data_IF_661481367379
#
_entry.id   IF_661481367379
#
_cell.length_a   1.000
_cell.length_b   1.000
_cell.length_c   1.000
_cell.angle_alpha   90.00
_cell.angle_beta   90.00
_cell.angle_gamma   90.00
#
_symmetry.space_group_name_H-M   'P 1'
#
loop_
_entity.id
_entity.type
_entity.pdbx_description
1 polymer ?
#
# COMPACT_ATOMS: atom_id res chain seq x y z
N UNK A 1 24.31 9.10 -16.90
CA UNK A 1 24.76 8.55 -16.64
C UNK A 1 23.55 7.43 -16.17
N UNK A 2 23.92 6.16 -16.16
CA UNK A 2 23.35 4.97 -16.19
C UNK A 2 22.90 4.79 -14.24
N UNK A 3 21.96 4.92 -14.11
CA UNK A 3 21.59 4.66 -12.67
C UNK A 3 21.84 3.67 -11.96
N UNK A 4 22.71 3.52 -10.85
CA UNK A 4 23.38 2.34 -10.14
C UNK A 4 22.61 1.22 -9.62
N UNK A 5 22.56 -0.20 -10.16
CA UNK A 5 21.52 -0.79 -10.06
C UNK A 5 21.05 -1.02 -8.43
N UNK A 6 21.60 -1.02 -7.61
CA UNK A 6 20.91 -0.97 -6.40
C UNK A 6 20.24 0.65 -5.83
N UNK A 7 20.26 1.68 -6.72
CA UNK A 7 18.92 2.36 -6.44
C UNK A 7 17.85 2.33 -7.27
N UNK A 8 18.14 1.86 -8.23
CA UNK A 8 16.83 0.80 -9.00
C UNK A 8 16.12 0.25 -7.60
N UNK A 9 16.92 -0.82 -7.23
CA UNK A 9 16.19 -1.89 -6.49
C UNK A 9 15.70 -0.81 -5.52
N UNK A 10 16.05 0.65 -4.70
CA UNK A 10 15.68 1.12 -3.30
C UNK A 10 14.77 1.38 -3.71
N UNK A 11 14.49 2.42 -5.14
CA UNK A 11 13.55 2.94 -5.78
C UNK A 11 12.24 2.02 -6.30
N UNK A 12 12.53 0.40 -6.02
CA UNK A 12 11.19 -0.15 -6.33
C UNK A 12 10.69 -0.89 -4.97
N UNK A 13 11.81 -0.99 -3.83
CA UNK A 13 11.25 -1.50 -2.60
C UNK A 13 10.39 -0.30 -2.13
N UNK A 14 10.71 0.76 -2.31
CA UNK A 14 9.99 2.61 -1.74
C UNK A 14 8.44 2.10 -2.23
N UNK A 15 8.28 1.84 -3.63
CA UNK A 15 6.94 1.72 -4.50
C UNK A 15 6.49 0.86 -4.16
N UNK A 16 7.03 -0.50 -3.61
CA UNK A 16 6.09 -1.42 -2.63
C UNK A 16 6.29 -1.32 -1.51
N UNK A 17 6.60 -0.75 -1.00
CA UNK A 17 6.55 -0.52 0.32
C UNK A 17 5.10 0.42 0.73
N UNK A 18 5.30 1.83 -0.14
CA UNK A 18 3.97 2.47 -0.33
C UNK A 18 2.85 1.86 -0.50
N UNK A 19 2.80 1.40 -1.93
CA UNK A 19 1.72 0.33 -2.28
C UNK A 19 1.16 -0.29 -1.36
N UNK A 20 1.96 -1.21 -0.46
CA UNK A 20 1.50 -1.90 0.66
C UNK A 20 1.18 -1.39 1.85
N UNK A 21 1.17 -0.18 2.49
CA UNK A 21 0.99 0.51 3.20
C UNK A 21 -0.38 1.30 2.92
N UNK A 22 -0.33 1.57 1.40
CA UNK A 22 -1.32 2.00 1.42
C UNK A 22 -2.66 0.86 1.11
N UNK A 23 -2.72 0.11 0.87
CA UNK A 23 -3.94 -1.10 1.10
C UNK A 23 -3.84 -1.26 2.83
N UNK A 24 -3.07 -1.85 3.75
CA UNK A 24 -2.83 -1.82 4.72
C UNK A 24 -3.92 -0.53 5.50
N UNK A 25 -3.61 0.67 5.38
CA UNK A 25 -4.30 1.73 5.72
C UNK A 25 -5.84 1.66 5.04
N UNK A 26 -5.88 1.61 3.99
CA UNK A 26 -7.61 1.03 3.27
C UNK A 26 -8.05 0.06 4.07
N UNK A 27 -7.34 -1.26 3.86
CA UNK A 27 -8.08 -2.43 5.10
C UNK A 27 -8.33 -1.75 5.99
N UNK A 28 -7.44 -1.03 6.93
CA UNK A 28 -7.44 -1.00 7.94
C UNK A 28 -8.59 0.18 8.49
N UNK A 29 -9.04 0.83 7.65
CA UNK A 29 -10.38 2.01 7.82
C UNK A 29 -11.55 1.24 7.38
N UNK A 30 -11.36 0.30 6.63
CA UNK A 30 -12.58 -0.32 5.86
C UNK A 30 -13.07 -1.58 7.22
N UNK A 31 -11.95 -2.43 7.39
CA UNK A 31 -12.28 -3.17 8.85
C UNK A 31 -12.45 -3.01 9.81
N UNK A 32 -12.17 -1.53 10.37
CA UNK A 32 -12.85 -0.75 11.90
C UNK A 32 -14.21 -0.26 11.46
N UNK A 33 -14.55 -0.07 10.07
CA UNK A 33 -16.23 0.21 10.32
C UNK A 33 -17.17 -0.47 11.02
N UNK A 34 -17.26 -1.84 10.92
CA UNK A 34 -18.41 -2.55 11.59
C UNK A 34 -18.67 -2.37 12.84
N UNK A 35 -17.25 -1.98 13.89
CA UNK A 35 -17.32 -1.84 15.10
C UNK A 35 -17.67 0.15 15.38
N UNK A 36 -17.10 0.36 14.27
CA UNK A 36 -17.35 1.98 14.71
C UNK A 36 -18.89 2.14 14.12
N UNK A 37 -19.45 1.73 13.60
CA UNK A 37 -21.18 1.36 13.32
C UNK A 37 -22.13 1.21 14.12
N UNK A 38 -21.64 0.10 15.03
CA UNK A 38 -22.26 -0.54 15.70
C UNK A 38 -21.51 -1.21 17.22
N UNK A 39 -21.17 -0.28 17.75
CA UNK A 39 -20.06 -0.98 19.15
C UNK A 39 -20.53 -1.35 20.13
N UNK A 40 -21.87 -1.66 20.59
CA UNK A 40 -22.90 -2.41 20.93
C UNK A 40 -23.41 -3.47 20.72
N UNK A 41 -23.11 -3.87 19.23
CA UNK A 41 -23.30 -5.06 18.48
C UNK A 41 -22.55 -6.00 18.74
N UNK A 42 -20.71 -5.98 19.08
CA UNK A 42 -20.26 -7.15 19.48
C UNK A 42 -20.38 -7.00 20.77
N UNK A 43 -19.70 -8.62 21.02
CA UNK A 43 -19.46 -8.84 22.72
C UNK A 43 -18.27 -8.27 23.00
N UNK A 44 -17.91 -8.02 24.59
CA UNK A 44 -16.97 -7.66 25.13
C UNK A 44 -16.60 -6.18 24.89
N UNK A 45 -14.99 -6.20 24.82
CA UNK A 45 -14.48 -4.63 25.05
C UNK A 45 -15.05 -3.36 23.95
N UNK A 46 -15.88 -3.79 22.95
CA UNK A 46 -16.18 -2.57 21.96
C UNK A 46 -17.47 -1.84 22.57
N UNK A 47 -18.04 -2.31 23.81
CA UNK A 47 -18.86 -1.37 23.53
C UNK A 47 -18.80 -0.16 24.59
N UNK A 48 -17.62 -0.17 25.21
CA UNK A 48 -16.65 1.03 25.79
C UNK A 48 -16.57 2.15 24.49
N UNK A 49 -16.31 2.00 23.24
CA UNK A 49 -16.58 3.06 22.22
C UNK A 49 -17.90 3.56 22.22
N UNK A 50 -19.04 2.79 22.57
CA UNK A 50 -20.03 3.66 22.48
C UNK A 50 -20.20 5.10 22.71
N UNK A 51 -19.65 5.41 23.90
CA UNK A 51 -20.01 7.09 23.89
C UNK A 51 -19.09 8.11 22.85
N UNK A 52 -17.92 7.41 22.91
CA UNK A 52 -16.88 7.75 21.34
C UNK A 52 -17.43 7.54 20.29
N UNK A 53 -18.55 7.20 20.07
CA UNK A 53 -18.83 6.68 18.63
C UNK A 53 -18.49 7.45 16.94
N UNK A 54 -18.90 8.18 17.20
CA UNK A 54 -18.42 9.14 16.54
C UNK A 54 -16.95 9.33 16.34
N UNK A 55 -15.81 9.86 17.17
CA UNK A 55 -14.24 9.97 17.20
C UNK A 55 -13.94 8.15 16.30
N UNK A 56 -14.42 7.24 16.60
CA UNK A 56 -14.36 6.09 15.54
C UNK A 56 -14.54 6.32 14.15
N UNK A 57 -15.90 6.90 13.88
CA UNK A 57 -16.30 7.04 12.28
C UNK A 57 -15.46 7.91 11.99
N UNK A 58 -14.65 9.08 12.83
CA UNK A 58 -13.59 10.03 12.27
C UNK A 58 -12.08 9.21 12.02
N UNK A 59 -11.92 8.53 12.79
CA UNK A 59 -10.96 7.44 12.34
C UNK A 59 -11.19 6.58 11.23
N UNK A 60 -12.51 6.29 10.86
CA UNK A 60 -12.80 5.27 9.68
C UNK A 60 -12.37 5.84 8.40
N UNK A 61 -12.95 7.41 8.64
CA UNK A 61 -13.33 8.37 7.05
C UNK A 61 -11.58 8.20 7.34
N UNK A 62 -11.04 9.37 8.33
CA UNK A 62 -9.66 9.88 7.96
C UNK A 62 -8.31 8.60 7.55
N UNK A 63 -8.27 7.29 7.86
CA UNK A 63 -7.91 6.54 7.71
C UNK A 63 -7.82 5.88 6.42
N UNK A 64 -9.00 5.95 5.94
CA UNK A 64 -9.37 5.13 4.40
C UNK A 64 -8.58 6.40 3.74
N UNK A 65 -9.41 7.94 3.96
CA UNK A 65 -8.68 9.13 2.93
C UNK A 65 -7.01 9.16 3.04
N UNK A 66 -6.42 8.52 4.17
CA UNK A 66 -4.94 8.27 3.95
C UNK A 66 -4.33 7.24 3.12
N UNK A 67 -5.14 6.55 3.13
CA UNK A 67 -4.97 5.02 2.12
C UNK A 67 -5.31 5.03 0.68
N UNK A 68 -6.29 5.86 0.61
CA UNK A 68 -6.76 6.53 -1.32
C UNK A 68 -5.24 7.65 -1.11
N UNK A 69 -5.04 8.12 -0.96
CA UNK A 69 -3.89 9.33 -0.86
C UNK A 69 -2.66 8.88 -1.30
N UNK A 70 -2.35 7.44 -0.40
CA UNK A 70 -1.67 6.65 -0.69
C UNK A 70 -1.67 5.79 -1.73
N UNK A 71 -2.48 5.47 -2.28
CA UNK A 71 -2.68 4.57 -3.38
C UNK A 71 -2.21 5.68 -4.61
N UNK A 72 -2.55 6.52 -4.52
CA UNK A 72 -2.22 7.47 -5.37
C UNK A 72 -1.01 7.99 -5.59
N UNK A 73 -0.52 8.07 -4.12
CA UNK A 73 1.01 8.01 -4.77
C UNK A 73 2.08 6.98 -4.38
N UNK A 74 1.69 6.23 -4.64
CA UNK A 74 2.09 5.11 -5.60
C UNK A 74 2.00 5.16 -6.70
N UNK A 75 0.86 5.17 -7.45
CA UNK A 75 0.57 5.60 -8.95
C UNK A 75 1.58 6.59 -9.20
N UNK A 76 1.70 7.49 -8.42
CA UNK A 76 2.46 9.09 -8.96
C UNK A 76 4.20 8.42 -8.39
N UNK A 77 4.29 7.53 -7.72
CA UNK A 77 6.14 7.48 -7.50
C UNK A 77 6.08 6.37 -8.62
N UNK A 78 5.68 5.53 -8.99
CA UNK A 78 5.87 4.47 -10.42
C UNK A 78 5.44 5.54 -11.77
N UNK A 79 5.10 6.67 -12.09
CA UNK A 79 4.84 7.28 -13.47
C UNK A 79 5.98 7.98 -13.12
N UNK A 80 6.71 8.34 -12.27
CA UNK A 80 7.78 9.38 -11.91
C UNK A 80 7.24 10.84 -12.11
N UNK A 81 6.12 11.30 -11.50
CA UNK A 81 5.49 12.70 -11.36
C UNK A 81 6.19 13.66 -10.51
N UNK A 82 6.09 14.97 -10.73
CA UNK A 82 6.61 15.58 -9.43
C UNK A 82 5.78 15.94 -8.56
N UNK A 83 6.41 15.76 -7.19
CA UNK A 83 5.87 16.02 -5.62
C UNK A 83 5.01 14.36 -5.33
N UNK A 84 5.67 13.43 -6.15
CA UNK A 84 5.26 11.96 -5.86
C UNK A 84 5.91 11.48 -4.45
N UNK A 85 6.90 12.03 -3.96
CA UNK A 85 7.67 11.84 -2.56
C UNK A 85 7.04 12.44 -1.67
N UNK A 86 6.46 14.01 -1.90
CA UNK A 86 6.07 14.59 -1.31
C UNK A 86 4.54 14.49 -0.54
N UNK A 87 4.21 13.50 -1.37
CA UNK A 87 2.89 13.46 -1.39
C UNK A 87 2.81 11.59 -0.22
N UNK A 88 3.62 10.80 -0.73
CA UNK A 88 3.64 9.95 -0.40
C UNK A 88 4.11 10.13 1.49
N UNK A 89 5.29 11.24 1.74
CA UNK A 89 5.11 11.44 3.35
C UNK A 89 4.00 12.26 3.78
N UNK A 90 2.80 12.92 3.07
CA UNK A 90 1.83 13.26 3.72
C UNK A 90 1.07 12.83 4.23
N UNK A 91 1.01 11.42 2.95
CA UNK A 91 -0.05 10.59 3.29
C UNK A 91 0.41 9.27 4.87
N UNK A 92 1.95 9.26 4.61
CA UNK A 92 2.96 8.65 5.61
C UNK A 92 2.53 9.23 7.14
N UNK A 93 2.54 10.63 7.07
CA UNK A 93 3.00 11.54 8.43
C UNK A 93 1.25 11.61 8.70
N UNK A 94 0.24 11.76 7.94
CA UNK A 94 -0.91 11.73 8.31
C UNK A 94 -1.60 10.93 9.07
N UNK A 95 -1.28 9.23 7.90
CA UNK A 95 -1.79 8.35 8.94
C UNK A 95 -1.15 7.76 10.09
N UNK A 96 0.34 7.82 10.21
CA UNK A 96 0.82 7.73 10.91
C UNK A 96 0.53 8.65 12.69
N UNK A 97 0.00 9.35 12.34
CA UNK A 97 -0.57 10.49 13.79
C UNK A 97 -1.79 10.24 14.16
N UNK A 98 -2.35 9.78 12.59
CA UNK A 98 -4.10 9.25 12.80
C UNK A 98 -3.96 7.95 13.46
N UNK A 99 -2.69 7.00 13.57
CA UNK A 99 -2.99 5.67 13.64
C UNK A 99 -2.55 5.54 14.88
N UNK A 100 -1.68 6.03 15.87
CA UNK A 100 -0.74 6.32 17.47
C UNK A 100 -1.96 7.54 17.84
N UNK A 101 -2.70 8.00 17.58
CA UNK A 101 -3.51 8.82 18.33
C UNK A 101 -4.75 7.63 18.85
N UNK A 102 -5.40 6.72 17.37
CA UNK A 102 -6.06 5.92 17.16
C UNK A 102 -6.05 4.24 18.59
N UNK A 103 -4.64 4.22 18.13
CA UNK A 103 -4.35 3.11 19.11
C UNK A 103 -4.33 3.72 20.64
N UNK A 104 -3.99 4.88 20.93
CA UNK A 104 -3.83 5.62 22.18
C UNK A 104 -5.06 5.59 22.96
N UNK A 105 -5.90 6.03 22.33
CA UNK A 105 -7.51 6.10 22.25
C UNK A 105 -7.97 4.51 22.77
N UNK A 106 -8.15 3.66 21.65
CA UNK A 106 -8.07 2.15 21.79
C UNK A 106 -7.92 1.98 23.44
N UNK A 107 -6.66 1.64 23.55
CA UNK A 107 -5.93 0.94 24.83
C UNK A 107 -6.75 1.50 25.74
N UNK A 108 -7.37 3.01 25.93
CA UNK A 108 -7.18 3.65 26.83
C UNK A 108 -8.73 3.33 26.96
N UNK A 109 -9.83 3.00 26.37
CA UNK A 109 -11.25 2.79 26.09
C UNK A 109 -11.57 1.38 26.49
N UNK A 110 -10.91 0.81 25.86
CA UNK A 110 -10.91 -0.82 25.49
C UNK A 110 -9.87 -2.00 25.88
N UNK A 111 -8.86 -1.60 26.58
CA UNK A 111 -7.89 -2.30 26.89
C UNK A 111 -6.76 -2.86 25.76
N UNK A 112 -7.33 -2.39 24.36
CA UNK A 112 -6.69 -3.38 23.94
C UNK A 112 -6.70 -2.23 21.85
N UNK A 113 -6.02 -1.95 21.11
CA UNK A 113 -5.94 -1.58 19.95
C UNK A 113 -5.99 -1.88 18.52
N UNK A 114 -6.10 -3.42 18.46
CA UNK A 114 -6.47 -4.72 17.17
C UNK A 114 -7.35 -4.48 16.60
N UNK A 115 -7.45 -4.15 15.37
CA UNK A 115 -6.48 -4.13 14.47
C UNK A 115 -5.51 -2.83 14.46
N UNK A 116 -5.74 -2.05 15.03
CA UNK A 116 -4.75 -1.05 14.20
C UNK A 116 -3.92 -0.55 14.59
N UNK A 117 -3.34 -1.30 15.46
CA UNK A 117 -1.86 -1.47 15.84
C UNK A 117 -0.71 -2.20 14.41
N UNK A 118 -1.07 -3.21 14.07
CA UNK A 118 -0.31 -3.60 12.59
C UNK A 118 -0.23 -2.55 11.26
N UNK A 119 -1.21 -2.05 11.41
CA UNK A 119 -1.41 -0.85 10.11
C UNK A 119 -0.68 0.58 10.26
N UNK A 120 -0.98 0.75 12.32
CA UNK A 120 0.11 1.63 12.59
C UNK A 120 1.65 1.52 12.22
N UNK A 121 2.07 0.57 12.81
CA UNK A 121 3.83 -0.01 12.59
C UNK A 121 4.26 -0.13 11.10
N UNK A 122 3.00 -0.61 10.41
CA UNK A 122 3.62 -0.99 9.23
C UNK A 122 3.85 0.82 8.31
N UNK A 123 2.54 1.66 8.61
CA UNK A 123 2.85 2.78 8.30
C UNK A 123 4.26 3.82 8.45
N UNK A 124 4.24 3.50 9.98
CA UNK A 124 5.55 3.77 10.87
C UNK A 124 7.22 3.58 10.24
N UNK A 125 7.07 2.41 9.86
CA UNK A 125 8.08 1.21 9.20
C UNK A 125 8.10 1.89 7.78
N UNK A 126 7.71 2.29 6.85
CA UNK A 126 7.29 2.94 5.55
C UNK A 126 7.93 4.41 5.80
N UNK A 127 6.84 5.59 6.69
CA UNK A 127 7.22 6.37 6.85
C UNK A 127 9.06 6.89 6.87
N UNK A 128 9.73 5.84 8.05
CA UNK A 128 10.85 5.45 8.47
C UNK A 128 11.57 5.49 7.07
N UNK A 129 11.66 4.27 6.60
CA UNK A 129 11.89 3.92 5.41
C UNK A 129 12.29 5.63 4.42
N UNK A 130 10.90 6.15 4.11
CA UNK A 130 10.91 6.97 3.40
C UNK A 130 11.14 8.42 3.66
N UNK A 131 11.95 8.59 5.14
CA UNK A 131 12.69 9.72 5.91
C UNK A 131 14.31 9.25 5.43
N UNK A 132 14.46 8.16 5.41
CA UNK A 132 16.04 7.40 5.24
C UNK A 132 16.08 7.56 3.40
N UNK A 133 15.44 7.42 2.53
CA UNK A 133 15.71 7.77 1.37
C UNK A 133 15.87 8.97 1.01
N UNK A 134 15.15 9.96 2.26
CA UNK A 134 15.52 11.32 1.72
C UNK A 134 17.29 12.10 2.16
N UNK A 135 17.93 11.19 2.80
CA UNK A 135 19.12 11.95 3.23
C UNK A 135 19.87 11.75 1.91
N UNK A 136 20.81 12.84 1.82
CA UNK A 136 21.17 13.24 0.78
C UNK A 136 22.15 12.73 0.02
N UNK A 137 22.93 11.94 0.64
CA UNK A 137 23.90 10.44 0.00
C UNK A 137 22.96 9.56 -1.04
N UNK A 138 21.79 9.13 -0.79
CA UNK A 138 20.48 8.11 -1.58
C UNK A 138 19.35 9.04 -2.27
N UNK A 139 19.25 9.99 -1.57
CA UNK A 139 18.33 10.68 -2.90
C UNK A 139 18.59 11.57 -3.90
N UNK A 140 20.05 11.55 -3.97
CA UNK A 140 20.85 11.76 -5.18
C UNK A 140 21.14 10.75 -6.55
N UNK A 141 21.15 9.13 -5.68
CA UNK A 141 20.74 8.26 -6.40
C UNK A 141 19.78 7.37 -6.69
N UNK A 142 18.52 7.79 -5.66
CA UNK A 142 17.60 7.28 -5.97
C UNK A 142 16.70 7.64 -6.79
N UNK A 143 16.83 8.86 -6.57
CA UNK A 143 16.31 10.00 -7.48
C UNK A 143 14.69 9.88 -7.69
N UNK A 144 13.79 10.26 -6.92
CA UNK A 144 12.10 9.77 -7.15
C UNK A 144 11.48 11.07 -8.14
N UNK A 145 12.69 11.77 -8.08
CA UNK A 145 12.42 13.18 -9.06
C UNK A 145 12.84 13.06 -10.61
N UNK A 146 13.99 12.32 -10.50
CA UNK A 146 14.80 11.58 -12.26
C UNK A 146 13.92 10.79 -12.88
N UNK A 147 13.66 10.59 -13.64
CA UNK A 147 13.46 10.15 -15.39
C UNK A 147 13.58 8.45 -14.92
N UNK A 148 12.76 7.59 -14.42
CA UNK A 148 13.07 6.44 -14.75
C UNK A 148 12.42 5.73 -15.69
N UNK A 149 13.48 4.83 -16.76
CA UNK A 149 13.25 3.84 -17.62
C UNK A 149 11.97 3.60 -17.66
N UNK A 150 11.13 3.18 -18.44
CA UNK A 150 9.84 2.74 -18.75
C UNK A 150 9.70 1.72 -18.08
N UNK A 151 10.82 0.38 -18.50
CA UNK A 151 11.12 -0.84 -17.99
C UNK A 151 11.11 -0.91 -16.61
N UNK A 152 11.84 0.43 -15.84
CA UNK A 152 11.68 0.07 -14.55
C UNK A 152 10.51 0.40 -13.77
N UNK A 153 10.09 1.29 -14.41
CA UNK A 153 8.51 1.81 -13.67
C UNK A 153 7.33 0.70 -13.84
N UNK A 154 7.57 -0.43 -15.00
CA UNK A 154 6.62 -0.67 -14.94
C UNK A 154 7.03 -2.34 -14.43
N UNK A 155 8.35 -2.55 -14.17
CA UNK A 155 8.91 -3.70 -13.31
C UNK A 155 8.13 -3.55 -11.55
N UNK A 156 8.48 -2.32 -10.85
CA UNK A 156 7.98 -1.72 -9.46
C UNK A 156 6.59 -1.74 -9.61
N UNK A 157 5.73 -1.13 -10.09
CA UNK A 157 4.70 -0.97 -10.55
C UNK A 157 4.10 -2.60 -10.37
N UNK A 158 4.13 -3.71 -11.50
CA UNK A 158 4.05 -4.98 -11.75
C UNK A 158 3.71 -5.19 -10.30
N UNK A 159 5.51 -5.65 -9.49
CA UNK A 159 5.64 -6.18 -8.14
C UNK A 159 4.84 -5.47 -7.07
N UNK A 160 4.76 -4.57 -7.19
CA UNK A 160 3.89 -3.97 -6.39
C UNK A 160 2.38 -4.28 -5.81
N UNK A 161 2.18 -4.26 -7.73
CA UNK A 161 0.56 -4.76 -7.37
C UNK A 161 0.54 -6.51 -7.11
N UNK A 162 1.69 -7.10 -7.81
CA UNK A 162 1.40 -9.05 -7.20
C UNK A 162 1.77 -8.88 -5.67
N UNK A 163 1.90 -7.81 -5.13
CA UNK A 163 2.92 -8.05 -3.69
C UNK A 163 1.46 -7.72 -3.07
N UNK A 164 0.74 -6.68 -3.73
CA UNK A 164 -0.33 -6.48 -3.06
C UNK A 164 -2.07 -7.07 -3.04
N UNK A 165 -2.02 -7.99 -4.11
CA UNK A 165 -2.64 -8.48 -4.41
C UNK A 165 -2.45 -10.34 -3.86
N UNK A 166 -1.36 -10.59 -3.33
CA UNK A 166 -1.16 -11.39 -2.68
C UNK A 166 -1.34 -11.21 -0.90
N UNK A 167 -1.09 -10.37 -0.58
CA UNK A 167 -2.01 -9.87 0.99
C UNK A 167 -3.26 -9.55 0.77
N UNK A 168 -4.12 -9.33 -0.34
CA UNK A 168 -5.41 -9.29 -0.66
C UNK A 168 -5.72 -10.68 -0.39
N UNK A 169 -5.59 -11.65 -1.13
CA UNK A 169 -5.68 -12.87 -0.89
C UNK A 169 -4.94 -14.13 0.61
N UNK A 170 -4.64 -13.56 0.84
CA UNK A 170 -4.23 -13.92 2.20
C UNK A 170 -4.61 -13.33 3.87
N UNK A 171 -4.95 -11.71 3.55
CA UNK A 171 -4.78 -11.40 4.81
C UNK A 171 -5.85 -11.79 5.70
N UNK A 172 -7.39 -12.75 5.36
CA UNK A 172 -7.98 -13.02 6.37
C UNK A 172 -7.54 -13.98 7.37
N UNK A 173 -6.40 -15.09 6.72
CA UNK A 173 -5.94 -15.74 7.22
C UNK A 173 -4.66 -15.04 8.57
N UNK A 174 -4.38 -14.32 8.03
CA UNK A 174 -3.30 -13.92 9.02
C UNK A 174 -3.73 -12.87 9.96
N UNK A 175 -5.27 -12.26 9.60
CA UNK A 175 -6.23 -11.28 10.57
C UNK A 175 -6.92 -11.97 11.73
N UNK A 176 -7.35 -13.44 11.47
CA UNK A 176 -8.11 -14.08 12.07
C UNK A 176 -7.69 -14.12 13.53
N UNK A 177 -6.71 -14.46 13.93
CA UNK A 177 -6.88 -14.53 15.37
C UNK A 177 -6.82 -13.10 16.28
N UNK A 178 -7.23 -11.97 15.64
CA UNK A 178 -7.46 -10.72 15.98
C UNK A 178 -8.37 -10.17 15.45
N UNK A 179 -9.53 -11.11 15.00
CA UNK A 179 -10.35 -10.34 13.88
C UNK A 179 -11.92 -12.01 14.51
N UNK A 180 -11.71 -12.40 15.63
CA UNK A 180 -12.87 -13.50 15.30
C UNK A 180 -13.41 -13.31 16.53
N UNK A 181 -14.63 -12.83 16.76
CA UNK A 181 -15.43 -12.18 17.78
C UNK A 181 -16.50 -13.62 17.68
N UNK A 182 -16.86 -14.02 18.55
CA UNK A 182 -18.05 -14.93 19.40
C UNK A 182 -17.79 -16.01 18.40
N UNK A 183 -16.75 -16.49 17.83
CA UNK A 183 -16.27 -18.14 17.04
C UNK A 183 -16.21 -17.40 15.84
N UNK A 184 -16.82 -15.94 15.25
CA UNK A 184 -16.95 -15.67 13.73
C UNK A 184 -15.47 -15.05 13.52
N UNK A 185 -15.18 -15.41 12.29
CA UNK A 185 -13.90 -14.84 11.71
C UNK A 185 -14.26 -13.99 11.19
N UNK A 186 -14.13 -12.31 11.39
CA UNK A 186 -15.10 -10.95 10.60
C UNK A 186 -13.79 -10.69 9.70
N UNK A 187 -12.51 -11.09 10.02
CA UNK A 187 -11.34 -10.97 8.85
C UNK A 187 -11.72 -11.73 7.49
N UNK A 188 -12.98 -12.63 7.62
CA UNK A 188 -13.37 -13.75 6.14
C UNK A 188 -14.30 -13.16 5.81
N UNK A 189 -15.54 -12.04 6.11
CA UNK A 189 -16.29 -11.66 5.57
C UNK A 189 -16.43 -10.51 4.08
N UNK A 190 -15.21 -10.44 4.24
CA UNK A 190 -14.96 -9.63 2.77
C UNK A 190 -14.29 -10.78 1.89
N UNK A 191 -14.30 -12.20 2.19
CA UNK A 191 -13.79 -12.73 1.27
C UNK A 191 -14.02 -12.77 -0.09
N UNK A 192 -14.86 -12.59 -1.29
CA UNK A 192 -15.43 -12.45 -2.25
C UNK A 192 -14.48 -11.47 -3.01
N UNK A 193 -14.63 -10.48 -2.33
CA UNK A 193 -14.23 -8.76 -2.39
C UNK A 193 -12.56 -9.03 -2.82
N UNK A 194 -12.36 -9.69 -1.42
CA UNK A 194 -10.35 -9.73 -1.46
C UNK A 194 -9.98 -10.58 -1.97
N UNK A 195 -10.69 -11.67 -2.71
CA UNK A 195 -10.21 -12.71 -3.84
C UNK A 195 -10.42 -11.93 -5.17
N UNK A 196 -11.44 -11.26 -5.25
CA UNK A 196 -11.70 -10.18 -6.76
C UNK A 196 -10.76 -9.34 -6.58
N UNK A 197 -9.80 -8.56 -5.86
CA UNK A 197 -9.25 -7.78 -6.03
C UNK A 197 -7.61 -8.44 -6.03
N UNK A 198 -7.74 -9.27 -5.27
CA UNK A 198 -6.57 -9.63 -4.88
C UNK A 198 -5.64 -10.66 -6.61
N UNK A 199 -6.95 -11.32 -6.90
CA UNK A 199 -6.39 -11.37 -8.18
C UNK A 199 -6.39 -10.59 -9.58
N UNK A 200 -7.12 -9.83 -9.32
CA UNK A 200 -6.82 -8.35 -10.22
C UNK A 200 -5.68 -7.88 -10.28
N UNK A 201 -5.15 -7.40 -9.09
CA UNK A 201 -4.37 -7.05 -8.69
C UNK A 201 -2.72 -7.87 -8.96
N UNK A 202 -2.77 -9.07 -9.12
CA UNK A 202 -1.78 -10.26 -9.53
C UNK A 202 -1.66 -10.34 -10.91
N UNK A 203 -3.21 -10.53 -11.66
CA UNK A 203 -3.08 -10.48 -13.39
C UNK A 203 -2.43 -8.96 -13.94
N UNK A 204 -2.74 -8.13 -13.11
CA UNK A 204 -2.40 -6.66 -13.59
C UNK A 204 -0.94 -6.38 -13.51
N UNK A 205 -0.62 -7.10 -12.35
CA UNK A 205 0.65 -6.35 -11.89
C UNK A 205 1.84 -7.79 -12.80
N UNK A 206 1.49 -8.67 -13.17
CA UNK A 206 1.94 -10.28 -13.74
C UNK A 206 1.87 -8.99 -15.36
N UNK A 207 1.01 -8.25 -16.07
CA UNK A 207 0.94 -8.11 -17.28
C UNK A 207 1.68 -6.88 -17.48
N UNK A 208 1.60 -6.45 -16.55
CA UNK A 208 2.95 -4.49 -16.56
C UNK A 208 4.61 -5.76 -16.06
N UNK A 209 4.55 -6.37 -15.32
CA UNK A 209 5.77 -6.93 -15.25
C UNK A 209 6.19 -7.54 -16.59
N UNK A 210 5.47 -8.31 -17.34
CA UNK A 210 6.17 -9.25 -18.57
C UNK A 210 6.07 -7.84 -19.63
N UNK A 211 5.31 -7.09 -19.57
CA UNK A 211 5.64 -6.25 -20.82
C UNK A 211 6.94 -5.19 -20.02
N UNK A 212 7.12 -4.83 -19.22
CA UNK A 212 8.26 -4.28 -18.48
C UNK A 212 9.93 -5.20 -19.07
N UNK A 213 9.23 -6.70 -18.77
CA UNK A 213 10.53 -7.61 -19.62
C UNK A 213 10.65 -7.54 -21.01
N UNK A 214 9.85 -6.80 -22.03
CA UNK A 214 9.87 -6.95 -23.52
C UNK A 214 9.53 -8.13 -23.52
N UNK A 215 8.64 -9.13 -23.51
CA UNK A 215 8.05 -10.78 -23.42
C UNK A 215 6.92 -9.77 -24.50
N UNK A 216 6.54 -8.74 -24.50
CA UNK A 216 5.38 -8.55 -25.55
C UNK A 216 5.81 -7.17 -26.44
N UNK A 217 7.12 -7.29 -26.81
CA UNK A 217 7.46 -5.53 -27.83
C UNK A 217 7.99 -6.58 -28.75
N UNK A 218 7.01 -6.69 -29.95
CA UNK A 218 7.34 -7.13 -31.19
C UNK A 218 8.88 -6.08 -31.42
N UNK A 219 10.17 -6.68 -31.63
CA UNK A 219 11.03 -6.40 -32.30
C UNK A 219 10.61 -6.33 -34.10
N UNK A 220 9.85 -5.59 -34.36
CA UNK A 220 10.61 -5.55 -36.16
C UNK A 220 11.43 -5.88 -36.40
N UNK A 221 11.99 -6.88 -36.70
CA UNK A 221 13.29 -6.96 -38.03
C UNK A 221 12.87 -6.26 -39.43
N UNK A 222 13.77 -4.83 -38.68
CA UNK A 222 13.55 -4.01 -40.10
C UNK A 222 14.98 -4.88 -40.86
N UNK A 223 14.59 -6.06 -42.03
CA UNK A 223 15.50 -6.21 -42.17
C UNK A 223 16.18 -4.96 -43.48
N UNK A 224 17.52 -5.07 -42.89
CA UNK A 224 18.05 -3.80 -43.70
C UNK A 224 18.60 -4.50 -45.26
N UNK A 225 17.64 -4.08 -45.87
CA UNK A 225 17.97 -4.39 -47.44
C UNK A 225 19.05 -3.58 -47.84
N UNK A 226 20.86 -4.22 -47.93
CA UNK A 226 21.58 -3.23 -48.70
C UNK A 226 21.47 -3.11 -50.02
N UNK A 227 21.67 -1.67 -50.19
CA UNK A 227 21.75 -1.55 -51.50
C UNK A 227 22.66 -1.97 -52.96
N UNK A 228 21.54 -2.80 -53.65
CA UNK A 228 22.93 -3.14 -54.72
C UNK A 228 23.16 -1.70 -55.42
N UNK A 229 24.20 -2.51 -55.41
CA UNK A 229 25.53 -1.54 -56.28
C UNK A 229 25.23 -2.09 -57.89
N UNK A 230 24.67 -1.48 -58.82
CA UNK A 230 24.90 -1.08 -60.24
C UNK A 230 26.63 -0.51 -60.68
#
# INVERSE_FOLDING_TARGET
>A
MDQKWWAKVLRMIGIILMGLTAVFTILGGLGTTCVALNPTGYDGKFAGIAPYQWLYLLFVVVTFAFGVMGARATWLLIRNRSNAYRYSLIALLGGTIVGVIHVLVSRALRGGSMPVDMVTYFNILTLVVFLIFRIPPLWQEIGFEQPATSSTAGTAGGLASITCGVIALTIQYWMGPTHTIGGVNYADIWHVQLQLMGWLLILVGLALFLHAAGVFSNKETSVEIAPVVE
#
